data_IF_132121595123
#
_entry.id   IF_132121595123
#
_cell.length_a   1.000
_cell.length_b   1.000
_cell.length_c   1.000
_cell.angle_alpha   90.00
_cell.angle_beta   90.00
_cell.angle_gamma   90.00
#
_symmetry.space_group_name_H-M   'P 1'
#
loop_
_entity.id
_entity.type
_entity.pdbx_description
1 polymer ?
#
# COMPACT_ATOMS: atom_id res chain seq x y z
N UNK A 1 26.87 12.43 0.96
CA UNK A 1 26.06 11.69 2.50
C UNK A 1 24.49 12.11 2.07
N UNK A 2 23.64 10.89 1.05
CA UNK A 2 22.70 10.95 0.68
C UNK A 2 21.68 9.62 0.89
N UNK A 3 21.35 8.76 1.23
CA UNK A 3 21.68 7.17 0.83
C UNK A 3 20.66 6.53 1.93
N UNK A 4 19.99 6.72 2.83
CA UNK A 4 19.10 6.53 3.77
C UNK A 4 17.80 6.62 4.27
N UNK A 5 17.59 7.78 3.18
CA UNK A 5 16.03 8.11 3.86
C UNK A 5 15.12 7.82 2.63
N UNK A 6 15.67 7.33 1.40
CA UNK A 6 14.95 6.81 0.04
C UNK A 6 13.52 5.65 0.56
N UNK A 7 13.74 5.19 1.88
CA UNK A 7 12.92 4.06 1.79
C UNK A 7 11.36 4.25 2.01
N UNK A 8 10.87 5.26 3.23
CA UNK A 8 9.74 5.50 3.54
C UNK A 8 8.60 5.83 2.85
N UNK A 9 9.97 6.89 1.95
CA UNK A 9 8.83 8.34 1.00
C UNK A 9 8.58 7.25 -0.59
N UNK A 10 8.91 6.49 -0.95
CA UNK A 10 9.16 5.81 -2.03
C UNK A 10 8.18 4.72 -2.03
N UNK A 11 7.79 4.11 -0.75
CA UNK A 11 6.70 3.02 -0.47
C UNK A 11 5.77 4.02 -0.94
N UNK A 12 5.55 4.80 0.01
CA UNK A 12 4.15 5.55 0.04
C UNK A 12 3.77 6.32 -1.29
N UNK A 13 4.76 6.81 -1.83
CA UNK A 13 4.77 7.21 -3.04
C UNK A 13 4.22 6.00 -4.32
N UNK A 14 4.67 5.14 -3.93
CA UNK A 14 4.82 3.92 -5.29
C UNK A 14 2.74 3.38 -4.98
N UNK A 15 2.85 2.99 -3.32
CA UNK A 15 1.20 2.66 -3.03
C UNK A 15 0.10 3.53 -3.27
N UNK A 16 0.49 5.12 -3.05
CA UNK A 16 -0.57 6.32 -3.85
C UNK A 16 -0.87 5.81 -5.29
N UNK A 17 0.40 5.87 -5.52
CA UNK A 17 0.25 5.55 -7.42
C UNK A 17 -0.25 4.46 -7.98
N UNK A 18 -0.09 3.34 -7.33
CA UNK A 18 -1.14 2.15 -7.70
C UNK A 18 -2.40 2.28 -7.48
N UNK A 19 -2.65 2.82 -6.34
CA UNK A 19 -4.50 3.50 -5.83
C UNK A 19 -5.02 4.27 -6.64
N UNK A 20 -3.96 5.24 -7.19
CA UNK A 20 -4.87 6.32 -7.88
C UNK A 20 -4.95 5.37 -9.67
N UNK A 21 -3.72 4.73 -10.17
CA UNK A 21 -3.95 3.95 -11.45
C UNK A 21 -5.82 2.84 -11.16
N UNK A 22 -5.69 2.49 -9.92
CA UNK A 22 -6.54 1.67 -9.75
C UNK A 22 -8.21 2.28 -9.86
N UNK A 23 -8.48 3.21 -9.50
CA UNK A 23 -9.51 4.08 -9.37
C UNK A 23 -9.66 4.94 -10.50
N UNK A 24 -8.40 5.55 -11.39
CA UNK A 24 -8.33 6.31 -12.40
C UNK A 24 -9.49 4.82 -13.37
N UNK A 25 -8.75 3.79 -13.35
CA UNK A 25 -9.55 2.59 -14.64
C UNK A 25 -11.26 1.94 -14.17
N UNK A 26 -11.12 2.56 -12.68
CA UNK A 26 -12.69 1.79 -12.27
C UNK A 26 -13.58 3.70 -12.82
N UNK A 27 -12.47 4.89 -12.92
CA UNK A 27 -13.83 6.26 -12.63
C UNK A 27 -14.00 6.84 -11.55
N UNK A 28 -13.52 6.30 -10.23
CA UNK A 28 -13.39 6.67 -9.33
C UNK A 28 -13.02 7.38 -8.46
N UNK A 29 -13.77 8.86 -7.77
CA UNK A 29 -13.46 9.87 -6.83
C UNK A 29 -12.42 9.55 -5.70
N UNK A 30 -11.27 9.55 -5.91
CA UNK A 30 -10.14 9.59 -4.79
C UNK A 30 -10.72 10.55 -4.02
N UNK A 31 -10.47 10.65 -2.62
CA UNK A 31 -10.07 12.04 -1.83
C UNK A 31 -8.94 11.88 -2.10
N UNK A 32 -8.61 12.88 -0.76
CA UNK A 32 -6.89 13.57 -0.73
C UNK A 32 -6.57 11.96 0.16
N UNK A 33 -5.58 10.76 -0.42
CA UNK A 33 -5.17 10.07 0.02
C UNK A 33 -4.46 10.72 1.33
N UNK A 34 -4.47 10.16 2.91
CA UNK A 34 -3.61 10.53 3.89
C UNK A 34 -3.59 9.54 4.85
N UNK A 35 -2.77 9.40 5.49
CA UNK A 35 -2.04 8.42 6.33
C UNK A 35 -3.29 7.67 7.07
N UNK A 36 -4.20 8.36 7.60
CA UNK A 36 -4.97 7.62 8.66
C UNK A 36 -6.63 7.47 7.14
N UNK A 37 -6.14 7.60 5.81
CA UNK A 37 -7.43 7.47 4.73
C UNK A 37 -7.82 5.88 4.91
N UNK A 38 -8.85 5.49 5.11
CA UNK A 38 -9.61 4.33 5.33
C UNK A 38 -9.76 3.69 3.83
N UNK A 39 -8.86 2.29 3.17
CA UNK A 39 -9.08 1.96 1.99
C UNK A 39 -10.22 1.36 1.97
N UNK A 40 -10.74 0.67 2.61
CA UNK A 40 -12.30 0.19 2.37
C UNK A 40 -13.02 0.99 2.52
N UNK A 41 -13.51 1.84 3.65
CA UNK A 41 -14.15 2.57 4.07
C UNK A 41 -14.30 4.31 3.27
N UNK A 42 -13.03 4.38 2.67
CA UNK A 42 -13.40 5.93 2.60
C UNK A 42 -13.14 5.71 1.08
N UNK A 43 -12.11 5.46 0.92
CA UNK A 43 -11.60 5.19 -0.76
C UNK A 43 -13.13 4.19 -1.77
N UNK A 44 -13.27 3.43 -1.05
CA UNK A 44 -14.58 2.18 -1.42
C UNK A 44 -14.12 0.90 -2.49
N UNK A 45 -12.99 0.98 -1.73
CA UNK A 45 -11.96 -0.51 -2.43
C UNK A 45 -12.66 -1.68 -1.91
N UNK A 46 -12.86 -2.20 -2.62
CA UNK A 46 -13.53 -3.96 -2.63
C UNK A 46 -12.43 -4.52 -2.52
N UNK A 47 -12.34 -6.03 -1.53
CA UNK A 47 -11.35 -6.92 -1.56
C UNK A 47 -11.10 -7.26 -2.48
N UNK A 48 -11.58 -7.59 -3.73
CA UNK A 48 -10.49 -7.37 -4.99
C UNK A 48 -9.90 -6.46 -5.50
N UNK A 49 -10.21 -5.15 -5.03
CA UNK A 49 -9.56 -4.31 -5.70
C UNK A 49 -7.95 -4.19 -4.42
N UNK A 50 -8.12 -4.23 -3.07
CA UNK A 50 -7.28 -4.53 -2.21
C UNK A 50 -6.34 -5.90 -3.03
N UNK A 51 -6.86 -6.88 -3.43
CA UNK A 51 -5.96 -8.41 -3.81
C UNK A 51 -5.29 -7.43 -4.69
N UNK A 52 -5.71 -6.82 -5.84
CA UNK A 52 -4.83 -6.14 -7.31
C UNK A 52 -3.97 -5.41 -6.40
N UNK A 53 -4.24 -4.68 -5.95
CA UNK A 53 -3.47 -3.31 -4.96
C UNK A 53 -2.26 -4.17 -4.31
N UNK A 54 -2.23 -4.67 -3.64
CA UNK A 54 -1.03 -6.07 -3.13
C UNK A 54 -0.16 -6.30 -4.13
N UNK A 55 -0.80 -7.53 -5.38
CA UNK A 55 -0.44 -7.85 -6.29
C UNK A 55 0.91 -6.99 -6.97
N UNK A 56 -0.19 -6.02 -7.18
CA UNK A 56 0.88 -4.87 -7.90
C UNK A 56 1.84 -4.48 -7.38
N UNK A 57 1.70 -4.04 -5.78
CA UNK A 57 3.04 -3.91 -4.72
C UNK A 57 3.87 -4.88 -4.56
N UNK A 58 3.36 -6.45 -4.75
CA UNK A 58 4.22 -7.24 -4.73
C UNK A 58 5.54 -7.50 -5.65
N UNK A 59 4.63 -7.07 -7.01
CA UNK A 59 5.26 -7.30 -8.43
C UNK A 59 6.18 -5.60 -8.28
N UNK A 60 6.02 -4.82 -7.88
CA UNK A 60 6.93 -3.34 -7.55
C UNK A 60 7.95 -3.77 -6.81
N UNK A 61 8.15 -4.39 -5.57
CA UNK A 61 8.83 -4.11 -4.47
C UNK A 61 9.45 -5.39 -4.12
N UNK A 62 8.46 -6.38 -4.85
CA UNK A 62 9.60 -8.08 -5.00
C UNK A 62 9.26 -8.51 -3.70
N UNK A 63 8.17 -7.72 -2.68
CA UNK A 63 7.91 -8.07 -1.14
C UNK A 63 6.80 -8.47 -0.94
N UNK A 64 6.16 -9.79 -0.63
CA UNK A 64 5.01 -9.98 -0.13
C UNK A 64 4.84 -9.46 1.33
N UNK A 65 4.33 -8.68 2.47
CA UNK A 65 4.38 -8.41 3.61
C UNK A 65 3.29 -9.32 4.13
N UNK A 66 2.36 -9.82 3.82
CA UNK A 66 1.19 -10.63 3.50
C UNK A 66 1.72 -12.59 3.91
N UNK A 67 2.82 -13.05 3.66
CA UNK A 67 3.22 -14.07 3.20
C UNK A 67 3.96 -14.48 4.68
N UNK A 68 4.41 -13.33 5.54
CA UNK A 68 4.37 -13.26 7.42
C UNK A 68 2.86 -13.76 7.54
N UNK A 69 3.16 -14.68 8.57
CA UNK A 69 1.50 -15.08 9.69
C UNK A 69 1.22 -13.92 10.26
N UNK A 70 2.09 -12.73 10.74
CA UNK A 70 2.08 -12.16 11.47
C UNK A 70 0.76 -10.75 11.02
N UNK A 71 0.88 -10.79 9.64
CA UNK A 71 -0.22 -9.64 9.04
C UNK A 71 -1.33 -10.13 8.12
N UNK A 72 -2.51 -9.67 8.22
CA UNK A 72 -3.54 -10.24 7.68
C UNK A 72 -4.10 -9.22 7.02
N UNK A 73 -4.16 -9.30 5.43
CA UNK A 73 -5.12 -8.36 4.76
C UNK A 73 -6.42 -7.77 5.63
N UNK A 74 -6.68 -8.82 6.27
CA UNK A 74 -8.34 -7.83 6.96
C UNK A 74 -7.70 -7.03 7.83
N UNK A 75 -6.51 -6.89 8.45
CA UNK A 75 -5.64 -6.12 9.23
C UNK A 75 -5.77 -4.20 8.92
N UNK A 76 -5.16 -4.78 7.25
CA UNK A 76 -5.03 -3.57 6.34
C UNK A 76 -6.75 -2.59 6.24
N UNK A 77 -6.83 -1.46 7.13
CA UNK A 77 -8.33 -0.65 7.08
C UNK A 77 -7.51 0.79 6.97
N UNK A 78 -6.37 0.76 6.29
CA UNK A 78 -5.55 2.54 6.60
C UNK A 78 -4.57 2.45 5.63
N UNK A 79 -3.97 3.73 4.65
CA UNK A 79 -2.94 3.66 3.69
C UNK A 79 -1.77 3.72 4.68
N UNK A 80 -1.86 3.81 6.19
CA UNK A 80 -0.77 4.47 6.78
C UNK A 80 -0.37 3.01 7.01
N UNK A 81 -1.45 1.96 7.54
CA UNK A 81 -1.10 0.41 8.36
C UNK A 81 -0.36 -0.07 6.77
N UNK A 82 -0.79 -0.20 5.63
CA UNK A 82 -0.25 -0.91 4.55
C UNK A 82 1.22 0.06 3.97
N UNK A 83 1.75 1.20 4.06
CA UNK A 83 2.79 1.71 4.25
C UNK A 83 3.63 1.29 5.55
N UNK A 84 3.20 0.75 6.55
CA UNK A 84 3.89 0.77 7.79
C UNK A 84 4.61 -0.80 7.42
N UNK A 85 3.71 -1.59 6.95
CA UNK A 85 3.47 -3.11 6.88
C UNK A 85 4.89 -3.75 5.76
N UNK A 86 4.73 -2.63 4.23
CA UNK A 86 5.57 -2.88 3.17
C UNK A 86 6.96 -1.96 3.63
N UNK A 87 7.40 -0.83 4.13
CA UNK A 87 8.38 -0.49 5.30
C UNK A 87 9.03 -1.61 6.36
N UNK A 88 7.96 -2.21 6.83
CA UNK A 88 8.57 -2.95 7.88
C UNK A 88 9.24 -4.31 7.47
N UNK A 89 8.60 -4.69 6.09
CA UNK A 89 9.30 -6.12 5.15
C UNK A 89 10.60 -5.26 4.47
N UNK A 90 10.45 -4.36 3.79
CA UNK A 90 11.30 -3.85 2.84
C UNK A 90 12.57 -3.55 4.28
N UNK A 91 12.82 -3.41 5.11
CA UNK A 91 13.58 -2.77 6.11
C UNK A 91 14.18 -4.27 6.66
N UNK A 92 13.41 -5.59 6.92
CA UNK A 92 13.50 -7.05 7.35
C UNK A 92 14.47 -7.51 6.10
N UNK A 93 14.11 -7.27 4.89
CA UNK A 93 14.75 -8.00 3.77
C UNK A 93 16.39 -7.39 3.61
N UNK A 94 16.68 -6.19 4.14
CA UNK A 94 18.18 -5.84 4.52
C UNK A 94 19.31 -6.48 5.29
#
# INVERSE_FOLDING_TARGET
MMSSEVNDVNVKAEIEKVIRKIAEERSLSLPALKDDTEIVDELGFSSMMVAGLIANLEEEFGVDPFQDEDVMITDIRTIKHLCDVYVSCLARSR
#
